data_IF_460710468793
#
_entry.id   IF_460710468793
#
_cell.length_a   1.000
_cell.length_b   1.000
_cell.length_c   1.000
_cell.angle_alpha   90.00
_cell.angle_beta   90.00
_cell.angle_gamma   90.00
#
_symmetry.space_group_name_H-M   'P 1'
#
loop_
_entity.id
_entity.type
_entity.pdbx_description
1 polymer ?
#
# COMPACT_ATOMS: atom_id res chain seq x y z
N UNK A 1 7.29 -19.07 -22.31
CA UNK A 1 7.96 -17.63 -23.78
C UNK A 1 8.18 -16.46 -23.91
N UNK A 2 9.16 -15.59 -23.54
CA UNK A 2 9.34 -14.47 -24.10
C UNK A 2 9.98 -14.27 -24.95
N UNK A 3 10.14 -14.95 -26.23
CA UNK A 3 10.36 -14.68 -27.46
C UNK A 3 8.93 -15.26 -28.24
N UNK A 4 8.38 -14.29 -29.01
CA UNK A 4 6.82 -14.32 -29.84
C UNK A 4 7.37 -14.03 -31.35
N UNK A 5 7.09 -14.55 -32.11
CA UNK A 5 7.07 -14.56 -33.93
C UNK A 5 5.78 -14.19 -34.47
N UNK A 6 5.35 -13.01 -34.97
CA UNK A 6 4.64 -12.45 -35.33
C UNK A 6 4.41 -12.18 -36.64
N UNK A 7 2.93 -12.73 -37.61
CA UNK A 7 3.19 -12.50 -38.65
C UNK A 7 2.68 -10.86 -39.02
N UNK A 8 2.45 -10.50 -40.54
CA UNK A 8 2.20 -9.23 -40.66
C UNK A 8 0.74 -8.90 -40.07
N UNK A 9 -0.12 -9.79 -40.11
CA UNK A 9 -1.46 -9.07 -39.29
C UNK A 9 -1.76 -9.45 -38.02
N UNK A 10 -0.68 -10.95 -37.43
CA UNK A 10 -0.61 -10.18 -36.20
C UNK A 10 -0.18 -8.87 -35.59
N UNK A 11 1.12 -8.51 -36.20
CA UNK A 11 1.57 -7.22 -36.12
C UNK A 11 0.97 -6.23 -36.18
N UNK A 12 0.10 -5.94 -37.03
CA UNK A 12 -1.21 -5.09 -36.92
C UNK A 12 -2.03 -5.02 -35.73
N UNK A 13 -2.34 -5.73 -35.27
CA UNK A 13 -2.78 -6.47 -34.25
C UNK A 13 -2.14 -5.88 -32.78
N UNK A 14 -1.20 -6.20 -32.82
CA UNK A 14 0.06 -5.94 -31.92
C UNK A 14 0.00 -4.27 -31.63
N UNK A 15 0.40 -3.69 -32.63
CA UNK A 15 0.60 -1.98 -32.95
C UNK A 15 -0.42 -1.58 -33.04
N UNK A 16 -1.38 -1.76 -33.08
CA UNK A 16 -2.95 -0.98 -33.46
C UNK A 16 -2.89 -0.10 -34.53
N UNK A 17 -1.71 -0.75 -35.88
CA UNK A 17 -1.76 -0.10 -36.99
C UNK A 17 -3.12 -0.50 -37.62
N UNK A 18 -3.62 0.79 -38.70
CA UNK A 18 -3.91 -0.06 -39.56
C UNK A 18 -3.26 -0.46 -40.90
N UNK A 19 -3.50 -1.01 -41.49
CA UNK A 19 -2.47 -2.13 -43.10
C UNK A 19 -2.02 -1.25 -43.54
N UNK A 20 -2.83 0.04 -43.98
CA UNK A 20 -2.51 1.23 -45.26
C UNK A 20 -1.45 1.83 -44.26
N UNK A 21 -1.49 1.99 -43.46
CA UNK A 21 -0.76 3.06 -42.50
C UNK A 21 0.42 2.64 -42.39
N UNK A 22 0.59 1.16 -42.01
CA UNK A 22 2.09 -0.05 -41.73
C UNK A 22 2.77 0.13 -42.80
N UNK A 23 1.61 0.15 -44.12
CA UNK A 23 2.70 0.03 -45.64
C UNK A 23 3.20 1.44 -46.08
N UNK A 24 2.93 2.12 -45.63
CA UNK A 24 3.45 3.54 -45.91
C UNK A 24 4.87 4.05 -44.91
N UNK A 25 4.94 3.20 -43.78
CA UNK A 25 5.89 2.50 -43.06
C UNK A 25 7.17 1.79 -42.86
N UNK A 26 8.72 2.90 -42.76
CA UNK A 26 9.99 2.54 -43.12
C UNK A 26 10.16 1.09 -42.31
N UNK A 27 11.15 0.21 -42.54
CA UNK A 27 11.28 -1.21 -41.51
C UNK A 27 12.14 -0.54 -40.40
N UNK A 28 12.64 0.63 -40.37
CA UNK A 28 12.92 1.59 -39.16
C UNK A 28 11.90 1.93 -38.19
N UNK A 29 11.06 2.67 -38.97
CA UNK A 29 9.65 3.02 -38.32
C UNK A 29 8.75 2.04 -37.20
N UNK A 30 8.50 1.03 -38.29
CA UNK A 30 7.99 -0.31 -37.59
C UNK A 30 8.81 -1.21 -36.05
N UNK A 31 9.98 -1.04 -36.28
CA UNK A 31 11.21 -1.23 -35.40
C UNK A 31 10.46 -0.36 -34.58
N UNK A 32 10.81 1.20 -34.70
CA UNK A 32 10.68 1.70 -33.60
C UNK A 32 9.09 2.00 -32.66
N UNK A 33 8.28 1.63 -33.54
CA UNK A 33 6.78 1.46 -32.94
C UNK A 33 6.79 0.23 -31.76
N UNK A 34 7.60 -0.96 -32.62
CA UNK A 34 7.72 -2.14 -31.28
C UNK A 34 8.59 -1.66 -30.18
N UNK A 35 9.75 -1.51 -30.32
CA UNK A 35 10.65 -0.91 -29.21
C UNK A 35 9.49 0.36 -28.11
N UNK A 36 8.64 1.75 -28.67
CA UNK A 36 8.21 2.03 -27.82
C UNK A 36 7.32 1.78 -27.44
N UNK A 37 6.38 0.54 -27.81
CA UNK A 37 5.79 -0.76 -27.29
C UNK A 37 6.67 -1.29 -25.70
N UNK A 38 8.23 -1.05 -25.93
CA UNK A 38 8.63 -2.36 -24.98
C UNK A 38 9.27 -3.09 -25.35
N UNK A 39 8.51 -3.99 -26.06
CA UNK A 39 9.66 -5.14 -26.96
C UNK A 39 10.50 -5.08 -27.03
N UNK A 40 11.63 -5.86 -26.76
CA UNK A 40 13.06 -6.14 -26.95
C UNK A 40 13.36 -6.98 -27.94
N UNK A 41 14.67 -7.18 -28.43
CA UNK A 41 15.33 -7.89 -29.45
C UNK A 41 14.58 -8.07 -30.61
N UNK A 42 14.30 -7.02 -31.40
CA UNK A 42 13.40 -7.16 -32.52
C UNK A 42 14.24 -7.20 -33.83
N UNK A 43 13.71 -8.70 -34.77
CA UNK A 43 14.21 -8.44 -35.47
C UNK A 43 13.37 -8.89 -36.85
N UNK A 44 13.00 -8.40 -37.84
CA UNK A 44 12.28 -8.44 -38.93
C UNK A 44 12.78 -9.44 -40.33
N UNK A 45 11.98 -10.22 -40.62
CA UNK A 45 12.52 -10.89 -41.71
C UNK A 45 11.53 -10.99 -42.86
N UNK A 46 11.81 -11.03 -44.15
CA UNK A 46 10.96 -10.54 -45.38
C UNK A 46 10.43 -8.91 -45.55
N UNK A 47 9.45 -9.33 -46.29
CA UNK A 47 9.36 -8.00 -47.06
C UNK A 47 7.66 -7.64 -47.39
N UNK A 48 7.08 -6.58 -46.79
CA UNK A 48 5.66 -5.60 -46.71
C UNK A 48 4.80 -7.11 -46.27
N UNK A 49 3.86 -7.45 -46.94
CA UNK A 49 2.93 -8.62 -45.93
C UNK A 49 3.71 -9.82 -45.65
N UNK A 50 4.30 -10.23 -46.16
CA UNK A 50 5.43 -11.65 -45.79
C UNK A 50 6.53 -11.34 -44.79
N UNK A 51 6.49 -10.02 -44.26
CA UNK A 51 7.02 -9.67 -43.20
C UNK A 51 6.82 -10.69 -41.89
N UNK A 52 7.72 -10.92 -41.53
CA UNK A 52 7.86 -11.53 -39.70
C UNK A 52 8.51 -11.21 -38.52
N UNK A 53 8.03 -10.51 -37.74
CA UNK A 53 8.75 -9.84 -36.49
C UNK A 53 8.71 -10.79 -35.30
N UNK A 54 10.13 -11.16 -35.49
CA UNK A 54 10.35 -11.88 -33.97
C UNK A 54 10.90 -10.87 -32.81
N UNK A 55 10.62 -10.90 -31.86
CA UNK A 55 10.22 -10.14 -30.55
C UNK A 55 10.67 -10.44 -29.64
N UNK A 56 11.38 -10.04 -28.21
CA UNK A 56 11.22 -10.24 -26.93
C UNK A 56 9.98 -9.43 -26.37
N UNK A 57 9.04 -10.25 -25.49
CA UNK A 57 8.50 -9.41 -24.92
C UNK A 57 9.46 -9.54 -22.97
N UNK A 58 9.37 -8.34 -22.67
CA UNK A 58 10.04 -8.08 -21.39
C UNK A 58 9.35 -8.22 -20.14
N UNK A 59 10.19 -8.40 -18.79
CA UNK A 59 9.60 -8.56 -18.11
C UNK A 59 8.40 -7.67 -17.29
N UNK A 60 7.23 -8.05 -17.07
CA UNK A 60 6.64 -7.39 -16.45
C UNK A 60 5.40 -6.79 -17.65
N UNK A 61 5.71 -7.04 -18.68
CA UNK A 61 4.84 -6.51 -19.83
C UNK A 61 3.37 -6.70 -19.87
N UNK A 62 3.20 -7.52 -19.34
CA UNK A 62 1.46 -8.02 -18.82
C UNK A 62 1.03 -6.98 -17.86
N UNK A 63 1.72 -6.58 -16.54
CA UNK A 63 1.55 -5.72 -15.80
C UNK A 63 0.70 -4.77 -16.25
N UNK A 64 1.69 -4.43 -17.05
CA UNK A 64 1.82 -2.49 -17.72
C UNK A 64 0.54 -2.56 -18.49
N UNK A 65 0.04 -3.96 -18.95
CA UNK A 65 -1.29 -4.04 -20.30
C UNK A 65 -2.42 -3.28 -19.22
N UNK A 66 -2.35 -3.54 -18.08
CA UNK A 66 -3.45 -3.39 -17.12
C UNK A 66 -3.74 -2.22 -16.79
N UNK A 67 -2.59 -0.83 -17.16
CA UNK A 67 -2.81 0.53 -17.06
C UNK A 67 -2.63 0.78 -18.37
N UNK A 68 -4.30 1.45 -18.30
CA UNK A 68 -4.60 2.03 -19.53
C UNK A 68 -3.88 3.31 -19.87
N UNK A 69 -3.37 3.40 -21.17
CA UNK A 69 -3.01 4.82 -21.29
C UNK A 69 -1.48 5.30 -21.56
N UNK A 70 -0.94 3.77 -20.49
CA UNK A 70 0.37 3.68 -20.47
C UNK A 70 1.30 3.11 -20.94
N UNK A 71 2.69 3.69 -21.76
CA UNK A 71 3.32 2.71 -22.69
C UNK A 71 4.12 1.46 -21.33
N UNK A 72 4.70 0.68 -21.46
CA UNK A 72 5.47 -0.13 -20.98
C UNK A 72 6.68 0.80 -20.41
N UNK A 73 7.08 0.70 -19.09
CA UNK A 73 7.80 1.20 -18.34
C UNK A 73 8.80 0.20 -17.97
N UNK A 74 9.91 0.30 -17.39
CA UNK A 74 10.56 -0.84 -16.48
C UNK A 74 10.10 -0.45 -14.92
N UNK A 75 10.28 0.68 -14.65
CA UNK A 75 9.84 1.06 -13.23
C UNK A 75 8.85 1.29 -12.96
N UNK A 76 7.52 1.05 -13.77
CA UNK A 76 6.36 0.75 -13.34
C UNK A 76 6.20 -1.06 -13.42
N UNK A 77 6.93 -1.60 -14.23
CA UNK A 77 6.17 -2.97 -14.57
C UNK A 77 7.38 -3.70 -13.01
N UNK A 78 8.12 -2.99 -12.32
CA UNK A 78 9.01 -3.39 -11.54
C UNK A 78 8.04 -2.44 -9.82
N UNK A 79 7.44 -1.80 -9.97
CA UNK A 79 6.63 -1.34 -9.22
C UNK A 79 5.27 -1.97 -8.56
N UNK A 80 4.44 -2.58 -10.12
CA UNK A 80 3.61 -3.70 -10.23
C UNK A 80 4.14 -4.55 -9.03
N UNK A 81 5.43 -5.15 -9.87
CA UNK A 81 5.68 -6.95 -8.82
C UNK A 81 6.30 -6.37 -7.68
N UNK A 82 6.36 -5.06 -7.08
CA UNK A 82 6.99 -4.97 -5.90
C UNK A 82 5.66 -5.00 -4.76
N UNK A 83 4.37 -4.68 -5.38
CA UNK A 83 3.28 -4.80 -4.35
C UNK A 83 2.84 -6.11 -4.45
N UNK A 84 2.93 -6.84 -6.06
CA UNK A 84 2.57 -8.39 -5.68
C UNK A 84 3.09 -9.20 -4.81
N UNK A 85 4.66 -8.82 -4.86
CA UNK A 85 5.44 -9.70 -4.06
C UNK A 85 5.67 -9.03 -2.54
N UNK A 86 4.72 -8.16 -2.08
CA UNK A 86 4.78 -7.50 -0.61
C UNK A 86 6.16 -7.24 -0.38
N UNK A 87 6.52 -6.06 -1.17
CA UNK A 87 7.94 -5.78 -0.95
C UNK A 87 7.59 -4.34 -0.18
N UNK A 88 6.81 -3.94 -0.15
CA UNK A 88 6.62 -3.11 1.32
C UNK A 88 6.57 -3.34 2.72
N UNK A 89 6.42 -4.84 3.02
CA UNK A 89 6.83 -5.35 3.90
C UNK A 89 8.50 -5.61 4.09
N UNK A 90 9.02 -5.86 5.20
CA UNK A 90 9.71 -5.81 5.99
C UNK A 90 10.29 -6.57 7.17
N UNK A 91 11.12 -7.29 6.97
CA UNK A 91 11.37 -8.59 8.02
C UNK A 91 12.57 -9.04 8.37
N UNK A 92 12.34 -8.69 9.53
CA UNK A 92 13.74 -8.83 10.57
C UNK A 92 13.97 -9.98 11.58
N UNK A 93 15.15 -9.54 12.34
CA UNK A 93 14.89 -10.62 13.42
C UNK A 93 13.95 -10.47 14.65
N UNK A 94 13.89 -8.95 14.63
CA UNK A 94 12.70 -8.19 16.18
C UNK A 94 11.26 -8.49 15.34
N UNK A 95 11.22 -8.94 14.03
CA UNK A 95 9.67 -8.85 13.32
C UNK A 95 10.01 -7.78 12.09
N UNK A 96 8.39 -7.78 11.72
CA UNK A 96 7.79 -7.13 10.57
C UNK A 96 7.37 -5.99 10.72
N UNK A 97 7.84 -4.91 9.34
CA UNK A 97 7.09 -3.71 9.34
C UNK A 97 6.46 -3.16 8.17
N UNK A 98 5.92 -2.41 7.90
CA UNK A 98 5.26 -2.10 6.58
C UNK A 98 6.18 -0.68 6.06
N UNK A 99 6.13 -0.88 5.20
CA UNK A 99 6.98 0.58 4.58
C UNK A 99 6.08 1.52 3.50
N UNK A 100 6.75 2.87 3.95
CA UNK A 100 5.71 4.22 3.42
C UNK A 100 5.87 3.92 1.72
N UNK A 101 4.98 4.38 1.11
CA UNK A 101 4.69 3.98 -0.24
C UNK A 101 5.70 5.00 -0.84
N UNK A 102 6.45 5.58 0.04
CA UNK A 102 7.41 6.90 -0.45
C UNK A 102 8.75 6.43 -0.62
N UNK A 103 8.91 5.82 0.64
CA UNK A 103 10.03 4.59 1.02
C UNK A 103 10.27 3.90 -0.52
N UNK A 104 9.32 3.20 -0.85
CA UNK A 104 9.11 2.01 -2.02
C UNK A 104 9.64 2.82 -3.18
N UNK A 105 9.53 4.17 -3.58
CA UNK A 105 9.77 5.09 -4.79
C UNK A 105 10.82 5.43 -4.97
N UNK A 106 11.85 5.88 -3.08
CA UNK A 106 13.19 6.05 -3.47
C UNK A 106 13.80 5.24 -3.71
N UNK A 107 13.83 3.99 -2.87
CA UNK A 107 14.32 3.03 -3.85
C UNK A 107 14.46 2.59 -5.28
N UNK A 108 12.82 2.78 -5.85
CA UNK A 108 13.03 2.28 -6.98
C UNK A 108 13.62 3.27 -7.89
N UNK A 109 13.72 4.57 -7.25
CA UNK A 109 14.21 5.85 -8.18
C UNK A 109 15.82 5.57 -8.32
N UNK A 110 16.52 4.93 -6.79
CA UNK A 110 17.74 4.59 -6.93
C UNK A 110 18.40 3.67 -7.63
N UNK A 111 17.75 2.62 -7.78
CA UNK A 111 17.82 1.16 -8.81
C UNK A 111 17.88 0.91 -9.86
N UNK A 112 16.61 2.68 -10.45
CA UNK A 112 16.88 2.54 -11.49
C UNK A 112 17.98 3.65 -12.31
N UNK A 113 18.24 4.60 -11.50
CA UNK A 113 19.29 5.96 -11.33
C UNK A 113 18.24 7.17 -11.73
N UNK A 114 17.27 6.93 -11.28
CA UNK A 114 16.13 8.37 -11.82
C UNK A 114 15.65 9.05 -11.00
N UNK A 115 15.08 10.35 -11.57
CA UNK A 115 14.56 11.45 -10.47
C UNK A 115 13.65 10.74 -9.40
N UNK A 116 13.35 10.98 -8.27
CA UNK A 116 12.76 10.44 -7.69
C UNK A 116 10.90 11.33 -7.72
N UNK A 117 11.00 11.99 -8.45
CA UNK A 117 9.93 13.29 -8.98
C UNK A 117 9.33 12.59 -10.07
N UNK A 118 9.96 12.24 -10.91
CA UNK A 118 9.22 11.39 -12.21
C UNK A 118 9.05 9.89 -11.64
N UNK A 119 9.97 9.33 -10.68
CA UNK A 119 9.39 8.19 -10.39
C UNK A 119 8.48 7.93 -9.28
N UNK A 120 8.02 9.00 -8.73
CA UNK A 120 6.86 9.60 -7.84
C UNK A 120 5.61 9.64 -8.60
N UNK A 121 5.79 10.49 -9.46
CA UNK A 121 4.16 10.39 -10.18
C UNK A 121 3.65 9.10 -11.30
N UNK A 122 4.75 8.23 -11.63
CA UNK A 122 4.57 7.28 -12.49
C UNK A 122 4.04 6.34 -11.69
N UNK A 123 4.86 5.49 -10.26
CA UNK A 123 3.72 4.83 -9.60
C UNK A 123 2.61 5.61 -9.08
N UNK A 124 2.31 6.62 -8.43
CA UNK A 124 1.38 7.19 -7.88
C UNK A 124 0.04 7.16 -9.06
N UNK A 125 0.12 7.52 -10.47
CA UNK A 125 -0.43 6.75 -11.43
C UNK A 125 -1.26 5.84 -11.73
N UNK A 126 -0.37 4.62 -11.49
CA UNK A 126 0.15 3.44 -11.71
C UNK A 126 -0.83 2.58 -10.13
N UNK A 127 -0.81 3.11 -9.22
CA UNK A 127 -1.37 3.23 -7.67
C UNK A 127 -2.58 2.86 -7.69
N UNK A 128 -2.69 4.36 -8.66
CA UNK A 128 -4.49 5.10 -8.75
C UNK A 128 -5.34 4.22 -9.56
N UNK A 129 -4.96 4.12 -10.80
CA UNK A 129 -5.14 3.08 -12.31
C UNK A 129 -5.41 1.74 -11.68
N UNK A 130 -4.67 1.24 -10.45
CA UNK A 130 -4.66 -0.56 -9.83
C UNK A 130 -5.63 -0.25 -8.56
N UNK A 131 -6.34 0.67 -8.09
CA UNK A 131 -7.41 0.81 -7.21
C UNK A 131 -8.39 0.99 -7.88
N UNK A 132 -8.62 2.04 -9.02
CA UNK A 132 -9.70 2.43 -8.99
C UNK A 132 -10.56 0.96 -9.91
N UNK A 133 -9.32 0.48 -10.41
CA UNK A 133 -9.76 -1.53 -11.15
C UNK A 133 -10.27 -2.18 -10.26
N UNK A 134 -9.87 -2.15 -8.87
CA UNK A 134 -10.08 -3.31 -7.68
C UNK A 134 -9.02 -4.35 -7.79
N UNK A 135 -8.14 -3.82 -8.48
CA UNK A 135 -6.76 -4.75 -8.28
C UNK A 135 -5.65 -4.62 -7.05
N UNK A 136 -5.79 -3.28 -6.36
CA UNK A 136 -5.21 -3.40 -4.72
C UNK A 136 -5.99 -3.12 -3.88
N UNK A 137 -5.97 -3.55 -2.68
CA UNK A 137 -6.73 -2.88 -1.59
C UNK A 137 -5.39 -2.74 -0.38
N UNK A 138 -6.13 -1.77 0.42
CA UNK A 138 -5.20 -1.22 2.10
C UNK A 138 -5.64 -2.62 2.78
N UNK A 139 -4.11 -3.76 3.08
CA UNK A 139 -4.47 -4.80 3.70
C UNK A 139 -4.34 -3.85 5.47
N UNK A 140 -5.14 -5.42 6.32
CA UNK A 140 -5.77 -4.87 7.73
C UNK A 140 -3.65 -4.91 8.32
N UNK A 141 -2.72 -5.39 7.94
CA UNK A 141 -1.79 -5.51 8.13
C UNK A 141 -1.54 -3.78 8.27
N UNK A 142 -0.45 -2.83 9.17
CA UNK A 142 -0.11 -1.73 9.52
C UNK A 142 0.62 -1.80 10.17
N UNK A 143 1.64 -0.66 9.89
CA UNK A 143 3.04 0.02 11.21
C UNK A 143 2.74 1.15 11.82
N UNK A 144 2.96 1.57 12.65
CA UNK A 144 2.66 3.23 13.27
C UNK A 144 4.48 3.23 12.91
N UNK A 145 4.75 4.11 11.99
CA UNK A 145 6.15 4.67 11.98
C UNK A 145 6.48 6.17 12.03
N UNK A 146 7.77 6.53 12.88
CA UNK A 146 8.57 7.83 13.05
C UNK A 146 9.25 8.18 12.57
N UNK A 147 9.18 9.84 12.46
CA UNK A 147 10.63 10.31 11.91
C UNK A 147 11.48 10.68 13.09
N UNK A 148 13.13 10.55 12.58
CA UNK A 148 14.12 11.07 13.83
C UNK A 148 14.88 12.65 12.88
N UNK A 149 14.95 13.70 13.59
CA UNK A 149 15.88 14.04 13.18
C UNK A 149 17.15 13.88 13.84
N UNK A 150 18.05 13.60 12.10
CA UNK A 150 19.67 13.24 12.73
C UNK A 150 20.48 14.77 11.79
N UNK A 151 21.10 15.02 12.63
CA UNK A 151 22.60 15.51 12.38
C UNK A 151 23.30 15.17 11.36
N UNK A 152 23.18 15.25 9.90
CA UNK A 152 23.73 14.45 9.00
C UNK A 152 24.99 15.71 8.12
N UNK A 153 26.36 15.40 7.87
CA UNK A 153 27.31 16.75 7.59
C UNK A 153 26.77 17.91 7.83
N UNK A 154 26.04 18.45 9.05
CA UNK A 154 25.97 19.21 9.58
C UNK A 154 25.03 19.92 9.09
N UNK A 155 23.99 19.27 8.60
CA UNK A 155 22.37 19.34 8.45
C UNK A 155 21.35 18.85 8.89
N UNK A 156 20.65 19.42 9.55
CA UNK A 156 18.97 18.57 10.46
C UNK A 156 18.33 17.57 8.72
N UNK A 157 18.65 16.37 9.04
CA UNK A 157 17.89 15.69 8.32
C UNK A 157 16.76 15.00 8.98
N UNK A 158 15.12 14.68 8.41
CA UNK A 158 13.84 14.22 8.71
C UNK A 158 13.74 13.04 8.50
N UNK A 159 14.71 11.60 8.77
CA UNK A 159 14.41 10.35 8.55
C UNK A 159 13.83 9.54 8.97
N UNK A 160 13.06 8.78 7.90
CA UNK A 160 12.44 7.74 8.35
C UNK A 160 13.09 6.65 9.68
N UNK A 161 12.57 6.33 10.68
CA UNK A 161 12.99 5.04 11.69
C UNK A 161 12.83 3.97 10.76
N UNK A 162 13.73 3.02 10.37
CA UNK A 162 13.96 1.77 9.55
C UNK A 162 13.98 0.88 10.37
N UNK A 163 14.13 -0.68 9.95
CA UNK A 163 14.63 -1.63 10.78
C UNK A 163 14.04 -2.12 11.99
N UNK A 164 14.71 -2.97 12.44
CA UNK A 164 14.50 -3.31 13.91
C UNK A 164 14.35 -1.63 14.73
N UNK A 165 14.32 -0.61 14.76
CA UNK A 165 13.54 0.15 15.33
C UNK A 165 12.33 0.90 14.75
N UNK A 166 12.00 0.68 14.05
CA UNK A 166 10.90 0.98 13.36
C UNK A 166 10.08 -0.05 14.05
N UNK A 167 9.96 -1.41 14.34
CA UNK A 167 9.27 -2.29 14.81
C UNK A 167 9.24 -2.42 16.75
N UNK A 168 10.51 -1.57 17.23
CA UNK A 168 10.20 -1.18 18.88
C UNK A 168 9.37 -0.08 18.84
N UNK A 169 9.39 1.06 17.88
CA UNK A 169 8.10 2.05 17.71
C UNK A 169 7.00 1.83 17.57
N UNK A 170 6.87 0.91 16.69
CA UNK A 170 5.12 -0.16 16.31
C UNK A 170 4.83 -0.59 17.65
N UNK A 171 5.95 -1.11 18.51
CA UNK A 171 5.39 -1.56 19.44
C UNK A 171 4.75 -1.08 20.91
N UNK A 172 5.52 0.17 21.08
CA UNK A 172 5.46 1.03 21.98
C UNK A 172 4.19 1.84 21.54
N UNK A 173 3.49 2.24 20.15
CA UNK A 173 2.59 2.70 19.73
C UNK A 173 1.63 2.23 20.35
N UNK A 174 1.74 0.74 19.71
CA UNK A 174 0.55 -0.37 20.04
C UNK A 174 0.32 -0.39 21.74
N UNK A 175 1.17 -0.43 22.38
CA UNK A 175 0.84 -0.32 23.48
C UNK A 175 -0.24 0.84 24.41
N UNK A 176 0.74 2.04 24.16
CA UNK A 176 -0.26 3.21 24.21
C UNK A 176 -1.65 2.94 23.72
N UNK A 177 -2.22 2.34 22.18
CA UNK A 177 -2.91 2.89 21.78
C UNK A 177 -3.85 1.61 22.38
N UNK A 178 -3.37 -0.03 23.28
CA UNK A 178 -3.85 -0.60 23.91
C UNK A 178 -4.42 -0.43 25.12
N UNK A 179 -3.42 0.17 25.95
CA UNK A 179 -3.91 0.67 26.95
C UNK A 179 -4.55 1.78 27.42
N UNK A 180 -5.33 2.83 26.08
CA UNK A 180 -5.86 3.28 26.16
C UNK A 180 -7.35 3.04 25.73
N UNK A 181 -7.55 2.05 24.62
CA UNK A 181 -8.70 1.40 24.47
C UNK A 181 -9.09 0.75 25.35
N UNK A 182 -8.15 -0.01 25.79
CA UNK A 182 -8.67 -1.04 27.21
C UNK A 182 -9.22 0.15 28.58
N UNK A 183 -8.38 1.01 28.61
CA UNK A 183 -9.25 2.09 29.62
C UNK A 183 -10.79 2.52 29.36
N UNK A 184 -10.76 2.90 28.09
CA UNK A 184 -12.05 3.54 27.76
C UNK A 184 -12.96 2.07 27.27
N UNK A 185 -12.57 0.87 27.19
CA UNK A 185 -13.48 -0.30 27.47
C UNK A 185 -13.96 -0.45 28.25
N UNK A 186 -12.89 -0.33 29.52
CA UNK A 186 -13.40 -0.96 30.50
C UNK A 186 -14.39 -0.09 31.57
N UNK A 187 -14.32 1.29 31.14
CA UNK A 187 -14.99 2.63 31.64
C UNK A 187 -16.58 2.31 31.10
N UNK A 188 -16.72 1.84 29.86
CA UNK A 188 -17.82 1.67 29.00
C UNK A 188 -18.45 0.70 29.60
N UNK A 189 -17.41 -0.63 30.03
CA UNK A 189 -18.05 -1.66 30.61
C UNK A 189 -18.71 -1.81 31.96
N UNK A 190 -18.91 -0.73 32.55
CA UNK A 190 -19.64 0.00 33.45
C UNK A 190 -21.02 0.18 33.51
N UNK A 191 -21.29 0.73 32.41
CA UNK A 191 -22.25 1.10 31.93
C UNK A 191 -23.16 0.22 30.77
N UNK A 192 -22.67 -0.80 29.90
CA UNK A 192 -22.71 -1.49 28.76
C UNK A 192 -22.18 -2.92 29.46
N UNK A 193 -22.14 -3.51 30.37
CA UNK A 193 -21.45 -5.04 30.84
C UNK A 193 -20.92 -5.61 29.56
N UNK A 194 -22.18 -5.44 28.53
CA UNK A 194 -21.62 -6.86 27.38
C UNK A 194 -20.79 -6.25 26.29
N UNK A 195 -20.56 -4.73 26.28
CA UNK A 195 -19.85 -4.26 25.47
C UNK A 195 -18.26 -5.11 24.70
N UNK A 196 -18.01 -5.16 23.89
CA UNK A 196 -17.22 -5.54 23.21
C UNK A 196 -15.92 -4.40 22.56
N UNK A 197 -16.13 -3.80 22.26
CA UNK A 197 -15.35 -2.53 22.11
C UNK A 197 -16.63 -1.19 22.39
N UNK A 198 -15.56 0.20 22.42
CA UNK A 198 -16.35 1.67 22.71
C UNK A 198 -16.98 1.84 21.24
N UNK A 199 -17.77 2.32 21.26
CA UNK A 199 -18.45 2.99 20.21
C UNK A 199 -17.54 4.11 19.58
N UNK A 200 -17.05 4.53 18.62
CA UNK A 200 -16.04 5.19 18.45
C UNK A 200 -16.31 6.77 18.48
N UNK A 201 -17.44 7.27 18.20
CA UNK A 201 -17.90 8.39 18.10
C UNK A 201 -18.32 9.02 19.58
N UNK A 202 -18.10 7.92 20.68
CA UNK A 202 -18.21 8.35 22.17
C UNK A 202 -16.96 8.97 22.28
N UNK A 203 -15.90 8.25 21.93
CA UNK A 203 -14.34 8.69 22.14
C UNK A 203 -13.36 9.52 21.13
N UNK A 204 -14.51 9.94 19.91
CA UNK A 204 -13.91 10.22 18.97
C UNK A 204 -12.71 11.81 19.33
N UNK A 205 -13.24 12.49 20.14
CA UNK A 205 -12.01 13.65 20.07
C UNK A 205 -10.60 13.58 21.02
N UNK A 206 -10.78 12.13 21.83
CA UNK A 206 -9.98 11.59 22.98
C UNK A 206 -9.07 10.64 21.88
N UNK A 207 -9.36 9.92 20.72
CA UNK A 207 -8.55 9.04 20.15
C UNK A 207 -8.22 10.07 18.83
N UNK A 208 -8.19 11.17 18.24
CA UNK A 208 -7.90 12.11 17.82
C UNK A 208 -6.79 12.52 18.62
N UNK A 209 -6.53 13.00 19.81
CA UNK A 209 -5.78 13.63 20.54
C UNK A 209 -4.96 12.26 20.80
N UNK A 210 -4.76 11.24 20.98
CA UNK A 210 -4.15 10.39 21.09
C UNK A 210 -3.34 9.91 19.97
N UNK A 211 -3.78 9.93 19.09
CA UNK A 211 -3.46 9.87 17.30
C UNK A 211 -2.20 11.18 16.66
N UNK A 212 -2.35 12.11 17.48
CA UNK A 212 -1.31 13.66 17.48
C UNK A 212 -0.06 13.87 18.84
N UNK A 213 -0.60 14.69 18.73
CA UNK A 213 0.43 15.13 20.03
C UNK A 213 1.16 14.43 21.13
N UNK A 214 -0.20 13.52 21.79
CA UNK A 214 0.37 12.89 23.02
C UNK A 214 1.15 11.50 22.52
N UNK A 215 1.07 11.06 21.31
CA UNK A 215 1.73 9.70 21.00
C UNK A 215 3.26 10.42 20.70
N UNK A 216 3.53 11.75 20.30
CA UNK A 216 5.02 12.35 20.03
C UNK A 216 5.58 12.34 21.66
N UNK A 217 4.91 13.00 22.04
CA UNK A 217 5.34 13.17 24.15
C UNK A 217 5.61 11.92 24.46
N UNK A 218 4.68 10.51 24.31
CA UNK A 218 4.66 9.35 24.94
C UNK A 218 5.75 8.81 24.41
N UNK A 219 6.17 8.68 23.13
CA UNK A 219 7.23 7.90 22.68
C UNK A 219 8.53 8.93 22.76
N UNK A 220 8.45 9.51 22.84
CA UNK A 220 9.68 10.96 23.02
C UNK A 220 10.06 11.51 21.41
N UNK A 221 9.50 11.37 20.28
CA UNK A 221 9.91 11.53 18.68
C UNK A 221 8.51 11.89 17.97
N UNK A 222 8.78 12.18 16.67
CA UNK A 222 7.96 12.86 15.85
C UNK A 222 7.48 11.72 15.32
N UNK A 223 6.37 11.43 15.71
CA UNK A 223 4.90 10.43 15.46
C UNK A 223 4.03 10.99 14.39
N UNK A 224 4.42 10.52 12.82
CA UNK A 224 3.70 11.03 12.17
C UNK A 224 2.79 10.14 11.90
N UNK A 225 2.49 8.88 11.16
CA UNK A 225 1.43 8.16 10.46
C UNK A 225 1.59 6.76 10.35
N UNK A 226 0.57 6.18 10.16
CA UNK A 226 0.46 4.58 10.08
C UNK A 226 0.88 4.46 8.72
N UNK A 227 1.60 3.35 8.22
CA UNK A 227 1.70 2.72 7.20
C UNK A 227 0.87 1.33 6.87
N UNK A 228 0.02 1.16 5.92
CA UNK A 228 -0.81 0.56 5.27
C UNK A 228 -0.34 -0.74 4.47
N UNK A 229 -0.27 -1.83 4.39
CA UNK A 229 0.31 -2.86 3.25
C UNK A 229 -0.61 -2.86 2.47
N UNK A 230 -0.34 -2.72 1.33
CA UNK A 230 -1.12 -2.52 -0.22
C UNK A 230 -0.78 -4.28 -0.50
N UNK A 231 -2.35 -4.39 -0.79
CA UNK A 231 -2.09 -6.46 -1.35
C UNK A 231 -2.97 -6.14 -2.70
N UNK A 232 -2.44 -6.91 -3.20
CA UNK A 232 -2.77 -7.94 -4.56
C UNK A 232 -3.98 -8.21 -4.77
N UNK A 233 -5.13 -8.01 -4.69
CA UNK A 233 -6.22 -9.08 -5.51
C UNK A 233 -6.67 -9.88 -6.47
N UNK A 234 -7.07 -11.22 -6.05
CA UNK A 234 -6.95 -12.23 -7.08
C UNK A 234 -6.79 -12.00 -8.59
N UNK A 235 -7.92 -10.49 -8.70
CA UNK A 235 -8.34 -9.77 -9.99
C UNK A 235 -6.92 -9.64 -10.69
N UNK A 236 -6.18 -8.98 -10.01
CA UNK A 236 -5.09 -8.61 -10.57
C UNK A 236 -4.17 -9.83 -11.24
N UNK A 237 -4.19 -10.84 -10.39
CA UNK A 237 -2.87 -12.14 -11.09
C UNK A 237 -4.11 -13.02 -11.82
N UNK A 238 -4.82 -12.98 -11.71
CA UNK A 238 -6.05 -13.40 -12.84
C UNK A 238 -5.86 -12.80 -14.24
N UNK A 239 -6.34 -11.31 -14.19
CA UNK A 239 -5.87 -10.65 -15.54
C UNK A 239 -4.73 -10.27 -15.64
N UNK A 240 -3.52 -10.60 -15.19
CA UNK A 240 -2.07 -10.37 -15.76
C UNK A 240 -1.97 -12.10 -16.69
N UNK A 241 -2.40 -13.09 -15.83
CA UNK A 241 -2.41 -14.46 -16.36
C UNK A 241 -3.50 -14.60 -17.82
N UNK A 242 -4.20 -14.32 -17.56
CA UNK A 242 -5.26 -13.88 -18.57
C UNK A 242 -4.33 -13.20 -20.13
N UNK A 243 -3.79 -12.19 -19.92
CA UNK A 243 -3.38 -11.35 -20.82
C UNK A 243 -2.04 -11.91 -21.22
N UNK A 244 -1.47 -12.83 -20.73
CA UNK A 244 -0.29 -13.70 -21.22
C UNK A 244 -0.63 -14.85 -21.89
N UNK A 245 -1.97 -15.46 -20.98
CA UNK A 245 -1.72 -16.59 -21.88
C UNK A 245 -2.80 -16.38 -23.18
N UNK A 246 -3.98 -15.95 -23.41
CA UNK A 246 -4.49 -15.50 -24.46
C UNK A 246 -3.74 -14.74 -25.55
N UNK A 247 -3.00 -13.81 -25.23
CA UNK A 247 -1.95 -13.38 -26.28
C UNK A 247 -0.80 -14.69 -26.70
N UNK A 248 -0.33 -15.57 -25.37
CA UNK A 248 0.62 -16.27 -26.57
C UNK A 248 0.07 -17.62 -27.24
N UNK A 249 -1.32 -17.50 -26.85
CA UNK A 249 -2.39 -18.73 -27.67
C UNK A 249 -2.83 -17.80 -29.07
N UNK A 250 -3.77 -16.77 -29.07
CA UNK A 250 -3.95 -15.88 -30.05
C UNK A 250 -3.33 -14.87 -30.80
N UNK A 251 -1.95 -14.50 -30.43
CA UNK A 251 -0.94 -13.22 -31.12
C UNK A 251 -1.99 -12.23 -31.08
N UNK A 252 -2.68 -12.15 -30.61
CA UNK A 252 -3.45 -10.94 -30.67
C UNK A 252 -3.98 -9.92 -29.33
N UNK A 253 -2.95 -8.67 -29.54
CA UNK A 253 -2.83 -8.04 -28.36
C UNK A 253 -4.04 -6.94 -27.91
N UNK A 254 -4.78 -6.90 -29.22
CA UNK A 254 -5.97 -6.02 -29.84
C UNK A 254 -7.29 -6.36 -29.38
N UNK A 255 -7.21 -7.89 -28.99
CA UNK A 255 -8.43 -8.53 -28.15
C UNK A 255 -8.15 -9.38 -26.75
N UNK A 256 -6.56 -9.16 -26.83
CA UNK A 256 -6.45 -9.65 -25.25
C UNK A 256 -6.87 -8.00 -24.89
N UNK A 257 -6.58 -6.85 -24.86
CA UNK A 257 -7.22 -5.33 -24.23
C UNK A 257 -8.18 -4.97 -24.29
N UNK A 258 -9.16 -5.67 -25.66
CA UNK A 258 -10.54 -4.99 -25.29
C UNK A 258 -11.01 -6.21 -24.20
N UNK A 259 -10.66 -7.08 -24.04
CA UNK A 259 -11.24 -8.16 -22.88
C UNK A 259 -10.72 -7.59 -21.96
N UNK A 260 -9.23 -7.16 -21.71
CA UNK A 260 -9.04 -6.60 -20.23
C UNK A 260 -9.92 -5.41 -20.09
N UNK A 261 -10.44 -4.92 -20.50
CA UNK A 261 -11.13 -3.50 -20.86
C UNK A 261 -12.60 -3.74 -20.00
N UNK A 262 -13.34 -4.56 -20.67
CA UNK A 262 -14.71 -5.20 -20.42
C UNK A 262 -14.14 -5.76 -18.92
N UNK A 263 -13.35 -7.00 -18.58
CA UNK A 263 -13.55 -7.39 -16.86
C UNK A 263 -12.60 -6.52 -16.08
N UNK A 264 -12.00 -4.85 -16.68
CA UNK A 264 -11.86 -3.73 -15.59
C UNK A 264 -13.30 -3.07 -15.56
N UNK A 265 -14.10 -3.05 -16.46
CA UNK A 265 -15.49 -2.59 -16.09
C UNK A 265 -16.19 -3.07 -14.79
N UNK A 266 -16.32 -4.13 -14.96
CA UNK A 266 -17.31 -5.15 -14.19
C UNK A 266 -16.57 -5.13 -12.79
N UNK A 267 -15.06 -5.16 -12.99
CA UNK A 267 -14.45 -4.84 -11.33
C UNK A 267 -14.81 -3.32 -10.66
N UNK A 268 -14.79 -2.66 -11.52
CA UNK A 268 -15.35 -1.03 -11.19
C UNK A 268 -16.47 -1.08 -10.91
N UNK A 269 -17.51 -2.16 -11.57
CA UNK A 269 -19.05 -1.75 -10.65
C UNK A 269 -19.03 -2.74 -10.10
N UNK A 270 -18.37 -3.31 -9.36
CA UNK A 270 -18.64 -4.87 -8.82
C UNK A 270 -17.95 -3.90 -7.08
N UNK A 271 -16.38 -3.29 -7.25
CA UNK A 271 -15.99 -2.11 -6.12
C UNK A 271 -17.08 -1.29 -5.75
N UNK A 272 -17.82 -0.59 -6.61
CA UNK A 272 -19.22 0.66 -6.43
C UNK A 272 -19.83 0.01 -5.55
N UNK A 273 -20.61 -0.85 -6.20
CA UNK A 273 -21.34 -1.88 -5.27
C UNK A 273 -21.17 -1.62 -4.09
N UNK A 274 -20.11 -2.44 -4.00
CA UNK A 274 -19.12 -2.66 -2.45
C UNK A 274 -18.99 -1.61 -1.01
N UNK A 275 -18.98 -0.46 -2.17
CA UNK A 275 -18.68 0.49 -1.46
C UNK A 275 -20.07 1.65 -1.23
N UNK A 276 -20.92 1.76 -1.70
CA UNK A 276 -22.78 2.05 -1.91
C UNK A 276 -22.90 1.20 -0.74
N UNK A 277 -22.77 -0.18 -0.46
CA UNK A 277 -23.20 -1.02 0.75
C UNK A 277 -22.94 -0.30 2.02
N UNK A 278 -20.98 0.31 1.87
CA UNK A 278 -20.65 0.14 3.33
C UNK A 278 -21.36 1.76 3.50
N UNK A 279 -21.50 2.40 2.56
CA UNK A 279 -22.00 3.94 2.57
C UNK A 279 -23.29 3.74 3.78
N UNK A 280 -24.30 2.84 2.92
CA UNK A 280 -25.62 2.47 3.22
C UNK A 280 -25.68 2.19 4.92
N UNK A 281 -24.54 0.95 5.29
CA UNK A 281 -24.43 0.48 6.44
C UNK A 281 -23.88 1.65 7.43
N UNK A 282 -23.03 2.57 6.72
CA UNK A 282 -22.59 3.75 8.14
C UNK A 282 -23.05 4.66 8.08
N UNK A 283 -24.42 4.80 7.37
CA UNK A 283 -25.49 5.77 6.98
C UNK A 283 -26.84 5.37 8.31
N UNK A 284 -27.17 4.38 7.89
CA UNK A 284 -28.02 3.50 9.82
C UNK A 284 -27.16 3.34 10.03
N UNK A 285 -25.88 3.05 10.87
CA UNK A 285 -24.95 3.33 12.30
C UNK A 285 -24.90 4.79 12.74
N UNK A 286 -25.09 5.55 11.69
CA UNK A 286 -25.18 7.16 11.80
C UNK A 286 -26.61 7.25 12.42
N UNK A 287 -28.12 6.80 12.04
CA UNK A 287 -28.83 7.25 11.84
C UNK A 287 -29.77 6.82 13.30
N UNK A 288 -29.06 5.44 13.82
CA UNK A 288 -29.10 5.15 15.45
C UNK A 288 -28.33 5.38 16.37
N UNK A 289 -27.45 6.91 15.92
CA UNK A 289 -26.91 7.50 17.30
C UNK A 289 -27.39 7.63 18.21
N UNK A 290 -27.30 7.67 19.28
CA UNK A 290 -28.36 8.44 20.25
C UNK A 290 -27.72 10.48 20.23
N UNK A 291 -29.37 10.65 20.70
CA UNK A 291 -28.71 11.75 21.11
C UNK A 291 -27.71 13.34 21.64
N UNK A 292 -27.42 14.18 20.98
CA UNK A 292 -26.29 14.89 21.86
C UNK A 292 -25.96 15.22 23.44
N UNK A 293 -27.69 15.10 23.60
CA UNK A 293 -27.19 15.55 25.07
C UNK A 293 -27.11 13.85 25.80
N UNK A 294 -27.99 12.43 25.37
CA UNK A 294 -27.56 11.54 25.82
C UNK A 294 -26.07 11.05 25.50
N UNK A 295 -25.93 11.74 24.26
CA UNK A 295 -23.91 11.09 24.22
C UNK A 295 -23.31 12.06 25.11
N UNK A 296 -23.32 13.33 25.63
CA UNK A 296 -22.75 13.80 26.89
C UNK A 296 -22.77 13.16 27.72
N UNK A 297 -24.36 12.63 28.51
CA UNK A 297 -24.73 11.78 29.55
C UNK A 297 -23.32 10.70 29.52
N UNK A 298 -23.54 9.90 28.91
CA UNK A 298 -22.71 8.91 28.09
C UNK A 298 -21.32 9.01 28.74
N UNK A 299 -20.78 10.02 27.98
CA UNK A 299 -19.49 10.89 27.66
C UNK A 299 -19.00 11.39 29.54
N UNK A 300 -20.21 11.67 29.90
CA UNK A 300 -19.38 11.79 31.69
C UNK A 300 -19.66 10.59 32.50
N UNK A 301 -20.48 9.99 32.62
CA UNK A 301 -20.54 8.27 33.34
C UNK A 301 -19.56 7.90 33.00
N UNK A 302 -18.73 7.71 31.70
CA UNK A 302 -17.46 7.15 31.08
C UNK A 302 -16.74 7.99 31.92
N UNK A 303 -16.38 9.22 32.07
CA UNK A 303 -15.53 10.05 32.71
C UNK A 303 -15.44 9.82 34.18
N UNK A 304 -16.47 9.74 35.18
CA UNK A 304 -16.21 9.57 35.75
C UNK A 304 -16.08 7.81 36.90
N UNK A 305 -16.66 7.09 35.53
CA UNK A 305 -16.08 5.50 35.85
C UNK A 305 -14.64 5.54 36.00
N UNK A 306 -13.87 6.09 34.33
CA UNK A 306 -12.31 6.30 34.43
C UNK A 306 -11.40 6.86 35.88
N UNK A 307 -11.99 8.00 36.01
CA UNK A 307 -11.86 8.90 37.37
C UNK A 307 -12.31 7.21 38.93
N UNK A 308 -12.60 7.19 38.78
CA UNK A 308 -13.31 6.04 39.94
C UNK A 308 -12.03 5.03 40.03
N UNK A 309 -12.29 4.61 38.41
CA UNK A 309 -10.91 2.74 38.90
C UNK A 309 -9.54 3.81 38.64
N UNK A 310 -9.37 4.79 38.32
CA UNK A 310 -7.82 5.16 38.65
C UNK A 310 -7.70 5.74 40.19
N UNK A 311 -8.90 6.02 41.10
CA UNK A 311 -8.32 5.78 42.30
C UNK A 311 -8.65 5.05 43.33
N UNK A 312 -9.17 3.60 42.68
CA UNK A 312 -9.26 2.44 43.32
C UNK A 312 -8.16 1.33 42.55
N UNK A 313 -7.53 1.88 41.54
CA UNK A 313 -6.21 1.34 41.38
C UNK A 313 -4.89 1.13 42.97
N UNK A 314 -4.70 -0.29 43.12
CA UNK A 314 -3.67 -0.27 44.48
C UNK A 314 -2.35 0.80 43.73
N UNK A 315 -1.62 1.54 44.46
CA UNK A 315 -0.16 1.60 43.78
C UNK A 315 0.50 0.62 43.87
N UNK A 316 1.06 0.89 42.28
CA UNK A 316 2.05 -0.02 41.85
C UNK A 316 2.92 -0.15 42.85
N UNK A 317 3.31 -1.94 43.19
CA UNK A 317 4.15 -2.27 44.40
C UNK A 317 5.73 -1.94 44.10
N UNK A 318 6.46 -1.83 45.23
CA UNK A 318 7.87 -1.21 44.46
C UNK A 318 8.71 -2.87 43.89
N UNK A 319 8.25 -4.21 43.75
CA UNK A 319 8.26 -5.16 42.82
C UNK A 319 7.83 -5.07 41.28
N UNK A 320 6.43 -4.37 41.54
CA UNK A 320 6.05 -4.43 39.94
C UNK A 320 7.12 -2.68 39.23
N UNK A 321 7.92 -2.23 40.09
CA UNK A 321 8.57 -0.86 39.33
C UNK A 321 9.36 -1.25 39.37
N UNK A 322 9.74 -2.27 40.20
CA UNK A 322 11.03 -2.82 40.02
C UNK A 322 11.65 -4.11 38.58
N UNK A 323 10.50 -4.51 38.19
CA UNK A 323 9.93 -5.33 37.18
C UNK A 323 10.16 -4.91 35.91
N UNK A 324 9.36 -3.12 36.18
CA UNK A 324 9.23 -2.64 34.73
C UNK A 324 10.57 -1.69 34.79
N UNK A 325 11.05 -1.42 35.94
CA UNK A 325 12.65 -1.03 35.45
C UNK A 325 13.22 -1.68 35.22
N UNK A 326 13.23 -3.24 35.55
CA UNK A 326 13.96 -4.34 34.83
C UNK A 326 14.06 -4.65 33.21
N UNK A 327 12.65 -4.24 33.09
CA UNK A 327 11.98 -4.81 31.73
C UNK A 327 12.67 -3.49 30.66
N UNK A 328 12.57 -2.60 30.83
CA UNK A 328 13.53 -2.00 30.34
C UNK A 328 14.59 -1.34 30.51
N UNK A 329 15.41 -1.77 31.05
CA UNK A 329 17.27 -2.07 31.26
C UNK A 329 17.49 -3.14 30.34
N UNK A 330 16.27 -4.84 30.34
CA UNK A 330 16.57 -5.34 29.35
C UNK A 330 16.34 -4.91 27.52
N UNK A 331 15.23 -3.72 27.55
CA UNK A 331 15.02 -3.16 26.42
C UNK A 331 16.05 -1.90 26.13
N UNK A 332 17.02 -1.48 26.77
CA UNK A 332 17.95 -0.77 26.12
C UNK A 332 19.65 -1.30 26.62
N UNK A 333 20.02 -1.66 25.73
CA UNK A 333 21.67 -2.41 26.21
C UNK A 333 22.62 -0.87 26.76
N UNK A 334 22.27 -0.99 28.12
CA UNK A 334 23.65 -0.18 28.16
C UNK A 334 24.94 -0.80 27.41
N UNK A 335 25.44 -0.08 26.26
CA UNK A 335 26.82 -0.06 25.80
C UNK A 335 27.52 1.00 26.94
N UNK A 336 27.50 1.22 28.19
CA UNK A 336 29.11 0.90 29.01
C UNK A 336 29.48 0.21 29.75
N UNK A 337 30.21 -0.52 28.55
CA UNK A 337 31.87 -0.66 29.86
C UNK A 337 33.07 -1.07 28.88
N UNK A 338 33.57 0.20 28.55
CA UNK A 338 35.23 0.65 28.06
C UNK A 338 35.73 -0.45 29.64
N UNK A 339 36.11 -1.45 28.69
CA UNK A 339 37.77 -1.44 28.97
C UNK A 339 38.25 -2.97 28.30
#
# INVERSE_FOLDING_TARGET
MDNVTLNHEQFLSFTGWSESHCMKQTVRSRLQKLQNMGVKDVKITGMGKRAEYTLSIPAGFWYMLLINGMSYSPIGAEYIDCIINGRDLVNTAKGTFVKFTNELYMELAQRHEAEYKAVEATCTRIRNSLREHGYITDSHMKTHRVKRVKLIEGKFVNEWVADDEAIVYDQRARAVWTSFFQKKLNAYRKINPEAESVPIYLIAQEVRKVYSFEMAEQLGVEYYRVAKKTEATANLHADISFARNTFLQARDLQAVRKELLLLQQAHRSSTQQLKEHEEHAKAELKAHQPSKEALKELQQQMFVAEVQNESMAPPITEEERKQMEALLDELIPNNENEQ
#
